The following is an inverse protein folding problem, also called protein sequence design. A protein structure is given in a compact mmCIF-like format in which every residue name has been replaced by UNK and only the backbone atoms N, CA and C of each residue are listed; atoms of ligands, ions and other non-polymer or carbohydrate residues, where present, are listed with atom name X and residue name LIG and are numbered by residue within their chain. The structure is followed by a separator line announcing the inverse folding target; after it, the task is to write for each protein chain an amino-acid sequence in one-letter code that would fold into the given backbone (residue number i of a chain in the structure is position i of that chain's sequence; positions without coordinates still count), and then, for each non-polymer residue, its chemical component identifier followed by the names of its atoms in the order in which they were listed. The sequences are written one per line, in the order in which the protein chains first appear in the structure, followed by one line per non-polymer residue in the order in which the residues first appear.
data_IF_748875194057
#
_entry.id   IF_748875194057
#
_cell.length_a   1.000
_cell.length_b   1.000
_cell.length_c   1.000
_cell.angle_alpha   90.00
_cell.angle_beta   90.00
_cell.angle_gamma   90.00
#
_symmetry.space_group_name_H-M   'P 1'
#
loop_
_entity.id
_entity.type
_entity.pdbx_description
1 polymer ?
#
# COMPACT_ATOMS: atom_id res chain seq x y z
N UNK A 1 -3.15 24.66 28.41
CA UNK A 1 -4.16 24.07 29.13
C UNK A 1 -4.00 22.36 28.83
N UNK A 2 -4.49 22.07 30.27
CA UNK A 2 -4.90 20.63 30.48
C UNK A 2 -5.54 19.96 30.15
N UNK A 3 -5.60 19.37 29.22
CA UNK A 3 -7.08 17.99 28.52
C UNK A 3 -7.43 17.37 29.19
N UNK A 4 -8.94 17.72 29.66
CA UNK A 4 -9.77 16.43 30.19
C UNK A 4 -9.49 14.99 29.41
N UNK A 5 -9.32 14.20 30.12
CA UNK A 5 -9.14 12.54 30.00
C UNK A 5 -10.04 12.14 28.99
N UNK A 6 -11.07 12.70 29.07
CA UNK A 6 -12.38 12.26 28.32
C UNK A 6 -12.22 12.48 27.12
N UNK A 7 -11.46 13.56 26.90
CA UNK A 7 -11.34 13.90 25.42
C UNK A 7 -10.53 12.64 24.49
N UNK A 8 -9.75 11.71 25.26
CA UNK A 8 -9.43 10.58 24.78
C UNK A 8 -10.46 9.47 23.81
N UNK A 9 -10.78 9.03 23.01
CA UNK A 9 -11.82 8.31 22.46
C UNK A 9 -11.84 7.02 22.88
N UNK A 10 -12.40 6.57 23.34
CA UNK A 10 -12.82 4.90 24.21
C UNK A 10 -12.54 5.03 25.64
N UNK A 11 -12.50 5.98 26.07
CA UNK A 11 -12.56 6.10 28.08
C UNK A 11 -13.71 6.39 28.18
N UNK A 12 -14.69 5.57 28.57
CA UNK A 12 -15.72 5.38 29.50
C UNK A 12 -15.68 5.69 30.49
N UNK A 13 -16.72 5.97 31.28
CA UNK A 13 -17.31 6.62 32.76
C UNK A 13 -16.15 5.42 33.68
N UNK A 14 -16.44 4.50 33.53
CA UNK A 14 -15.65 3.15 34.11
C UNK A 14 -14.08 3.15 33.93
N UNK A 15 -13.49 3.56 32.57
CA UNK A 15 -12.30 3.73 32.79
C UNK A 15 -11.59 5.25 33.21
N UNK A 16 -12.24 5.94 33.16
CA UNK A 16 -11.94 7.04 34.03
C UNK A 16 -11.57 7.48 34.89
N UNK A 17 -12.84 6.78 36.49
CA UNK A 17 -12.72 6.23 37.28
C UNK A 17 -11.39 5.44 38.22
N UNK A 18 -11.47 4.68 36.79
CA UNK A 18 -10.56 3.75 37.35
C UNK A 18 -8.88 4.25 37.25
N UNK A 19 -8.53 5.46 36.34
CA UNK A 19 -7.52 6.29 35.79
C UNK A 19 -7.63 7.54 36.99
N UNK A 20 -8.37 7.72 37.27
CA UNK A 20 -8.40 8.95 39.08
C UNK A 20 -8.35 7.85 40.20
N UNK A 21 -8.38 7.03 40.36
CA UNK A 21 -7.61 5.67 41.49
C UNK A 21 -6.36 6.50 41.22
N UNK A 22 -5.78 6.21 40.40
CA UNK A 22 -4.73 6.47 40.15
C UNK A 22 -4.38 8.28 40.07
N UNK A 23 -4.51 8.76 40.30
CA UNK A 23 -4.96 10.43 39.86
C UNK A 23 -4.36 10.42 38.67
N UNK A 24 -4.71 10.04 37.48
CA UNK A 24 -4.95 10.25 36.14
C UNK A 24 -6.33 10.84 35.61
N UNK A 25 -6.27 12.70 35.65
CA UNK A 25 -7.59 12.81 35.39
C UNK A 25 -7.29 13.80 34.38
N UNK A 26 -6.11 13.96 33.33
CA UNK A 26 -5.72 14.73 32.05
C UNK A 26 -4.87 13.81 30.80
N UNK A 27 -5.17 13.97 29.64
CA UNK A 27 -4.69 13.47 28.71
C UNK A 27 -3.04 13.59 29.01
N UNK A 28 -2.58 14.98 29.99
CA UNK A 28 -0.77 14.73 29.99
C UNK A 28 -0.50 14.10 31.32
N UNK A 29 -1.49 13.93 32.50
CA UNK A 29 -1.06 12.67 33.00
C UNK A 29 -1.17 11.39 32.74
N UNK A 30 -2.34 11.11 31.63
CA UNK A 30 -2.16 9.81 30.76
C UNK A 30 -0.64 9.18 30.38
N UNK A 31 -0.04 10.61 29.95
CA UNK A 31 0.66 10.41 28.84
C UNK A 31 2.04 10.44 29.80
N UNK A 32 2.19 10.63 30.81
CA UNK A 32 2.68 10.37 31.46
C UNK A 32 2.81 8.92 32.53
N UNK A 33 2.12 8.40 32.40
CA UNK A 33 2.17 7.36 33.47
C UNK A 33 2.27 6.05 32.09
N UNK A 34 2.43 6.49 30.76
CA UNK A 34 2.16 5.52 29.77
C UNK A 34 3.43 5.34 28.53
N UNK A 35 4.19 6.06 29.41
CA UNK A 35 5.38 6.27 27.85
C UNK A 35 6.09 5.11 27.84
N UNK A 36 6.27 4.68 28.80
CA UNK A 36 7.22 2.72 28.35
C UNK A 36 6.18 1.42 28.59
N UNK A 37 7.01 1.25 27.94
CA UNK A 37 5.98 -0.51 27.97
C UNK A 37 5.54 -1.40 29.47
N UNK A 38 6.87 -0.68 30.00
CA UNK A 38 7.11 -0.97 31.68
C UNK A 38 5.81 -0.02 32.54
N UNK A 39 5.89 1.27 32.08
CA UNK A 39 4.93 1.75 32.68
C UNK A 39 3.32 1.62 32.01
N UNK A 40 3.16 0.98 30.74
CA UNK A 40 1.56 0.53 30.64
C UNK A 40 1.45 -0.93 30.96
N UNK A 41 2.30 -1.35 31.42
CA UNK A 41 2.46 -2.64 32.01
C UNK A 41 2.07 -2.96 33.39
N UNK A 42 2.75 -2.02 34.79
CA UNK A 42 2.12 -1.56 35.87
C UNK A 42 0.74 -0.75 36.05
N UNK A 43 0.85 0.33 35.18
CA UNK A 43 -0.69 0.60 34.97
C UNK A 43 -1.50 -0.10 35.00
N UNK A 44 -1.75 -1.73 33.73
CA UNK A 44 -2.61 -2.76 33.40
C UNK A 44 -2.73 -2.99 34.72
N UNK A 45 -1.45 -3.36 35.51
CA UNK A 45 -1.67 -4.14 36.76
C UNK A 45 -2.67 -3.35 38.04
N UNK A 46 -1.96 -2.24 38.31
CA UNK A 46 -2.80 -1.63 38.91
C UNK A 46 -4.64 -0.86 38.79
N UNK A 47 -4.87 -0.93 37.61
CA UNK A 47 -5.95 -0.16 37.09
C UNK A 47 -7.12 -1.37 37.01
N UNK A 48 -6.44 -2.14 36.39
CA UNK A 48 -7.14 -3.79 35.94
C UNK A 48 -7.87 -3.43 34.33
N UNK A 49 -7.02 -2.23 33.66
CA UNK A 49 -7.62 -2.02 32.23
C UNK A 49 -6.44 -2.97 31.42
N UNK A 50 -6.89 -3.50 30.44
CA UNK A 50 -5.84 -4.37 29.81
C UNK A 50 -5.13 -3.78 28.71
N UNK A 51 -3.84 -4.33 28.67
CA UNK A 51 -2.78 -3.72 28.60
C UNK A 51 -2.99 -3.03 27.08
N UNK A 52 -3.35 -4.14 26.01
CA UNK A 52 -3.65 -3.29 24.23
C UNK A 52 -4.43 -2.41 24.38
N UNK A 53 -5.69 -2.10 25.47
CA UNK A 53 -6.83 -1.12 25.65
C UNK A 53 -5.80 0.32 25.86
N UNK A 54 -4.94 -0.03 27.01
CA UNK A 54 -3.87 1.20 27.58
C UNK A 54 -2.87 1.94 26.61
N UNK A 55 -2.30 0.19 25.51
CA UNK A 55 -1.53 0.62 24.51
C UNK A 55 -2.31 1.56 23.21
N UNK A 56 -3.74 1.59 22.75
CA UNK A 56 -4.15 2.63 22.13
C UNK A 56 -4.80 3.77 22.62
N UNK A 57 -5.03 4.02 24.04
CA UNK A 57 -5.23 5.02 24.89
C UNK A 57 -4.13 5.95 24.63
N UNK A 58 -2.53 5.12 25.56
CA UNK A 58 -1.45 5.87 25.30
C UNK A 58 -0.83 6.99 23.96
N UNK A 59 -1.20 6.19 22.86
CA UNK A 59 -0.88 6.33 21.42
C UNK A 59 -1.56 7.43 21.28
N UNK A 60 -3.60 7.55 21.45
CA UNK A 60 -4.17 8.78 21.02
C UNK A 60 -3.62 10.04 21.86
N UNK A 61 -3.30 9.45 23.34
CA UNK A 61 -2.97 10.32 24.27
C UNK A 61 -1.56 11.21 23.79
N UNK A 62 -0.56 10.70 23.15
CA UNK A 62 0.71 11.52 22.83
C UNK A 62 0.33 11.93 21.33
N UNK A 63 -0.88 11.49 20.46
CA UNK A 63 -0.98 12.49 19.45
C UNK A 63 -2.23 13.62 19.73
N UNK A 64 -3.14 13.67 20.85
CA UNK A 64 -3.27 14.70 21.14
C UNK A 64 -2.72 16.22 21.96
N UNK A 65 -1.53 15.72 22.19
CA UNK A 65 -0.29 16.62 22.25
C UNK A 65 -0.26 17.67 21.07
N UNK A 66 -0.12 17.20 19.80
CA UNK A 66 -0.13 18.05 18.73
C UNK A 66 -1.13 19.21 18.90
N UNK A 67 -0.93 20.86 18.86
CA UNK A 67 -1.73 21.79 18.53
C UNK A 67 -3.12 20.87 17.04
N UNK A 68 -4.07 21.67 17.37
CA UNK A 68 -5.49 21.34 16.72
C UNK A 68 -5.96 19.68 16.39
N UNK A 69 -4.61 18.96 17.62
CA UNK A 69 -5.69 17.10 17.54
C UNK A 69 -6.64 17.41 18.28
N UNK A 70 -7.67 16.78 17.50
CA UNK A 70 -9.43 16.45 18.42
C UNK A 70 -9.37 14.78 18.51
N UNK A 71 -9.80 14.46 19.62
CA UNK A 71 -10.10 12.72 19.86
C UNK A 71 -10.05 12.15 18.94
N UNK A 72 -11.40 13.02 17.80
CA UNK A 72 -11.24 12.14 16.62
C UNK A 72 -10.06 11.37 15.69
N UNK A 73 -9.75 12.69 15.59
CA UNK A 73 -8.58 12.74 14.31
C UNK A 73 -6.99 11.59 15.29
N UNK A 74 -7.48 11.65 16.43
CA UNK A 74 -6.03 10.83 17.58
C UNK A 74 -6.72 9.32 17.11
N UNK A 75 -8.34 9.35 17.14
CA UNK A 75 -8.22 7.43 16.99
C UNK A 75 -8.09 7.10 15.58
N UNK A 76 -8.47 7.96 14.89
CA UNK A 76 -8.53 7.76 13.38
C UNK A 76 -6.76 7.57 13.24
N UNK A 77 -6.18 8.50 13.53
CA UNK A 77 -4.78 7.96 12.63
C UNK A 77 -3.83 7.00 13.73
N UNK A 78 -4.48 6.38 15.08
CA UNK A 78 -3.83 5.23 15.60
C UNK A 78 -4.93 4.43 14.87
N UNK A 79 -6.16 4.03 14.21
CA UNK A 79 -6.54 3.06 13.82
C UNK A 79 -5.39 3.09 12.54
N UNK A 80 -5.14 4.12 11.80
CA UNK A 80 -4.54 4.08 10.45
C UNK A 80 -2.91 3.68 10.66
N UNK A 81 -2.50 3.53 12.14
CA UNK A 81 -0.90 2.70 12.04
C UNK A 81 -0.49 3.70 12.20
N UNK A 82 -0.57 4.93 12.74
CA UNK A 82 0.32 6.11 13.29
C UNK A 82 0.53 5.99 14.57
N UNK A 83 1.72 5.63 15.18
CA UNK A 83 1.78 4.97 16.44
C UNK A 83 2.77 6.23 17.27
N UNK A 84 2.54 7.42 16.41
CA UNK A 84 3.45 8.49 17.59
C UNK A 84 3.99 9.55 17.01
N UNK A 85 4.26 10.45 17.46
CA UNK A 85 4.16 11.75 16.88
C UNK A 85 5.62 11.99 15.59
N UNK A 86 6.26 10.99 15.80
CA UNK A 86 7.65 11.36 14.77
C UNK A 86 6.65 10.34 13.92
N UNK A 87 6.26 9.38 13.65
CA UNK A 87 5.87 8.73 12.20
C UNK A 87 4.51 9.69 11.85
N UNK A 88 3.68 10.56 12.59
CA UNK A 88 2.85 11.47 11.90
C UNK A 88 4.12 12.40 10.89
N UNK A 89 4.63 13.00 11.82
CA UNK A 89 5.74 14.30 11.22
C UNK A 89 6.38 13.63 9.86
N UNK A 90 7.01 12.29 9.75
CA UNK A 90 7.05 11.36 8.57
C UNK A 90 6.69 11.09 7.49
N UNK A 91 4.94 10.71 8.09
CA UNK A 91 4.59 9.76 6.85
C UNK A 91 3.81 10.81 5.86
N UNK A 92 3.08 9.89 4.66
CA UNK A 92 2.75 11.03 3.77
C UNK A 92 2.15 11.34 3.59
N UNK A 93 1.27 12.35 3.19
CA UNK A 93 -0.20 13.15 3.64
C UNK A 93 -1.08 12.09 2.68
N UNK A 94 -0.80 11.96 1.44
CA UNK A 94 -1.66 10.95 0.11
C UNK A 94 -1.59 9.94 0.57
N UNK A 95 -0.65 9.06 1.21
CA UNK A 95 -0.98 7.94 1.52
C UNK A 95 -1.97 7.35 2.56
N UNK A 96 -1.53 8.52 3.52
CA UNK A 96 -2.41 8.55 4.96
C UNK A 96 -3.79 8.91 4.64
N UNK A 97 -3.95 10.00 3.56
CA UNK A 97 -5.29 10.42 3.12
C UNK A 97 -5.97 8.73 2.50
N UNK A 98 -5.12 8.58 1.65
CA UNK A 98 -5.47 7.49 0.48
C UNK A 98 -6.32 6.06 1.88
N UNK A 99 -5.08 5.57 2.77
CA UNK A 99 -5.81 4.75 3.26
C UNK A 99 -6.82 5.16 4.15
N UNK A 100 -7.04 6.51 4.81
CA UNK A 100 -8.39 6.67 5.52
C UNK A 100 -9.44 6.73 4.55
N UNK A 101 -9.53 7.22 3.70
CA UNK A 101 -10.68 6.98 2.58
C UNK A 101 -10.73 5.47 2.30
N UNK A 102 -9.89 4.56 2.11
CA UNK A 102 -10.14 3.26 1.96
C UNK A 102 -10.70 2.48 3.59
N UNK A 103 -10.49 3.22 4.37
CA UNK A 103 -11.52 2.08 6.04
C UNK A 103 -12.71 3.22 5.76
N UNK A 104 -12.97 4.19 5.73
CA UNK A 104 -14.22 5.20 5.40
C UNK A 104 -15.20 4.15 4.09
N UNK A 105 -14.39 3.55 3.05
CA UNK A 105 -15.45 3.05 2.45
C UNK A 105 -15.78 1.67 2.39
N UNK A 106 -14.87 1.06 3.45
CA UNK A 106 -15.11 -0.38 4.20
C UNK A 106 -15.90 -0.02 5.19
N UNK A 107 -16.38 0.64 5.50
CA UNK A 107 -17.17 1.39 7.28
C UNK A 107 -16.21 0.80 8.21
N UNK A 108 -15.10 0.81 8.43
CA UNK A 108 -13.71 0.09 9.34
C UNK A 108 -13.82 1.54 10.17
N UNK A 109 -13.81 2.56 9.63
CA UNK A 109 -14.51 3.70 10.17
C UNK A 109 -15.75 4.30 10.71
N UNK A 110 -15.76 4.90 11.85
CA UNK A 110 -17.11 5.28 12.61
C UNK A 110 -17.65 6.63 12.02
N UNK A 111 -16.53 7.24 11.60
CA UNK A 111 -16.04 8.74 11.23
C UNK A 111 -15.38 9.24 10.34
N UNK A 112 -15.27 10.03 9.47
CA UNK A 112 -14.40 10.44 8.83
C UNK A 112 -13.26 10.58 9.37
N UNK A 113 -12.12 10.71 8.59
CA UNK A 113 -10.45 10.95 9.13
C UNK A 113 -10.20 12.44 8.56
N UNK A 114 -9.21 12.67 9.40
CA UNK A 114 -8.46 14.67 8.86
C UNK A 114 -8.38 14.73 7.34
N UNK A 115 -8.87 15.86 6.80
CA UNK A 115 -8.99 16.15 5.53
C UNK A 115 -7.10 16.37 5.14
N UNK A 116 -6.67 16.53 3.89
CA UNK A 116 -5.77 16.74 2.78
C UNK A 116 -5.04 18.12 4.02
N UNK A 117 -5.31 18.94 3.65
CA UNK A 117 -5.43 20.13 4.71
C UNK A 117 -5.09 20.43 5.87
N UNK A 118 -5.81 19.71 6.65
CA UNK A 118 -5.80 19.02 8.05
C UNK A 118 -4.90 18.61 8.71
N UNK A 119 -4.42 17.58 7.73
CA UNK A 119 -3.22 16.77 7.90
C UNK A 119 -1.94 17.07 7.69
N UNK A 120 -1.77 17.95 6.44
CA UNK A 120 -0.82 18.94 6.44
C UNK A 120 -0.50 19.90 7.76
N UNK A 121 -1.28 20.43 8.50
CA UNK A 121 -1.26 21.39 9.30
C UNK A 121 -1.12 20.42 10.76
N UNK A 122 -1.60 19.26 11.11
CA UNK A 122 -1.03 18.00 11.84
C UNK A 122 0.35 18.05 11.97
N UNK A 123 1.01 17.60 10.77
CA UNK A 123 2.00 17.13 10.14
C UNK A 123 3.17 18.27 11.00
N UNK A 124 3.02 19.55 10.44
CA UNK A 124 3.84 20.52 10.38
C UNK A 124 4.12 20.89 11.87
N UNK A 125 2.74 20.43 12.76
CA UNK A 125 2.70 20.89 14.21
C UNK A 125 3.43 19.70 15.13
N UNK A 126 3.21 18.05 14.25
CA UNK A 126 4.15 17.21 14.68
C UNK A 126 5.64 17.62 14.72
N UNK A 127 6.21 17.63 14.02
CA UNK A 127 7.49 18.18 12.95
C UNK A 127 8.65 19.25 14.40
N UNK A 128 7.19 20.16 14.91
CA UNK A 128 7.43 20.76 15.72
C UNK A 128 7.89 20.30 17.51
N UNK A 129 7.53 19.09 17.05
CA UNK A 129 7.05 18.29 18.93
C UNK A 129 8.90 17.43 18.55
N UNK A 130 9.08 16.97 19.76
CA UNK A 130 9.51 15.85 19.72
C UNK A 130 8.20 14.58 20.33
N UNK A 131 8.79 13.46 20.06
CA UNK A 131 7.87 12.32 20.77
C UNK A 131 8.58 12.28 22.44
N UNK A 132 8.21 11.82 23.02
CA UNK A 132 8.47 11.93 24.21
C UNK A 132 8.11 10.36 24.32
N UNK A 133 7.98 9.22 23.90
CA UNK A 133 7.63 8.07 24.14
C UNK A 133 8.66 6.84 23.28
N UNK A 134 8.74 6.04 24.14
CA UNK A 134 9.66 5.03 23.57
C UNK A 134 9.32 3.91 22.00
N UNK A 135 9.86 3.90 21.50
CA UNK A 135 9.31 2.76 20.62
C UNK A 135 8.89 1.81 21.16
N UNK A 136 7.73 1.38 20.87
CA UNK A 136 7.25 0.11 21.09
C UNK A 136 7.42 -1.51 20.01
N UNK A 137 8.32 -2.24 20.79
CA UNK A 137 7.90 -3.16 19.73
C UNK A 137 6.55 -3.97 19.06
N UNK A 138 5.33 -3.74 20.01
CA UNK A 138 4.32 -3.98 19.32
C UNK A 138 3.90 -2.67 18.26
N UNK A 139 4.70 -2.14 17.92
CA UNK A 139 4.48 -0.76 16.81
C UNK A 139 4.65 -1.26 15.50
N UNK A 140 3.51 -2.03 15.29
CA UNK A 140 3.72 -2.62 13.84
C UNK A 140 3.45 -1.35 12.53
N UNK A 141 4.71 -1.34 11.46
CA UNK A 141 4.67 -0.48 10.72
C UNK A 141 3.23 -0.71 10.14
N UNK A 142 2.59 0.52 9.73
CA UNK A 142 1.39 -0.44 8.30
C UNK A 142 2.06 -0.10 7.16
N UNK A 143 1.97 -0.73 6.15
CA UNK A 143 2.82 -1.36 4.83
C UNK A 143 2.03 -0.53 3.91
N UNK A 144 0.78 0.05 4.29
CA UNK A 144 0.34 1.14 3.22
C UNK A 144 0.71 2.54 3.82
N UNK A 145 1.32 2.97 4.53
CA UNK A 145 1.55 4.03 5.14
C UNK A 145 2.99 4.19 5.10
N UNK A 146 3.45 5.03 4.00
CA UNK A 146 4.46 5.33 3.44
C UNK A 146 5.30 6.57 4.61
N UNK A 147 6.59 6.96 4.49
CA UNK A 147 7.29 7.52 5.08
C UNK A 147 8.71 7.96 4.96
N UNK A 148 8.85 9.49 4.84
CA UNK A 148 9.90 10.16 3.91
C UNK A 148 10.97 9.73 4.79
N UNK A 149 11.52 8.97 5.35
CA UNK A 149 12.86 8.85 6.00
C UNK A 149 14.06 7.40 5.27
N UNK A 150 13.27 6.79 4.24
CA UNK A 150 13.66 6.14 3.64
C UNK A 150 14.57 6.95 2.27
N UNK A 151 14.72 7.90 2.01
CA UNK A 151 15.63 8.41 0.95
C UNK A 151 17.23 9.12 1.27
N UNK A 152 17.83 7.72 2.07
CA UNK A 152 19.07 7.81 1.76
C UNK A 152 19.60 8.15 0.34
N UNK A 153 19.81 9.86 0.02
CA UNK A 153 20.47 10.22 -1.18
C UNK A 153 21.83 10.03 -1.19
N UNK A 154 22.79 8.76 -1.65
CA UNK A 154 23.72 8.36 -1.32
C UNK A 154 24.55 9.52 -2.87
N UNK A 155 24.51 10.59 -2.44
CA UNK A 155 24.73 12.01 -3.47
C UNK A 155 26.58 11.09 -4.00
N UNK A 156 26.48 11.14 -5.43
CA UNK A 156 28.19 10.79 -5.90
C UNK A 156 28.84 11.72 -5.77
N UNK A 157 30.45 11.39 -4.67
CA UNK A 157 31.16 12.86 -4.44
C UNK A 157 31.55 13.20 -6.27
N UNK A 158 31.53 14.75 -6.00
CA UNK A 158 31.69 15.03 -6.99
C UNK A 158 31.03 16.23 -7.82
N UNK A 159 29.99 16.67 -7.18
CA UNK A 159 29.04 17.85 -7.47
C UNK A 159 29.07 18.94 -6.41
N UNK A 160 29.89 19.74 -6.31
CA UNK A 160 30.14 21.07 -5.34
C UNK A 160 28.69 21.57 -6.22
N UNK A 161 27.25 22.25 -5.72
CA UNK A 161 26.87 22.84 -6.54
C UNK A 161 26.86 23.93 -5.35
N UNK A 162 26.92 25.16 -5.29
CA UNK A 162 26.63 25.77 -4.15
C UNK A 162 25.20 27.12 -4.17
N UNK A 163 24.32 26.79 -3.73
CA UNK A 163 23.29 27.62 -2.98
C UNK A 163 22.05 27.06 -3.60
N UNK A 164 20.85 27.10 -2.88
CA UNK A 164 19.39 26.85 -2.97
C UNK A 164 19.03 25.80 -3.46
N UNK A 165 18.55 24.59 -3.06
CA UNK A 165 17.92 23.55 -3.80
C UNK A 165 16.77 23.20 -3.06
N UNK A 166 15.87 23.32 -2.44
CA UNK A 166 14.92 22.73 -1.76
C UNK A 166 13.61 22.43 -2.42
N UNK A 167 13.24 23.54 -3.62
CA UNK A 167 12.05 23.23 -4.40
C UNK A 167 11.80 22.71 -5.90
N UNK A 168 13.11 22.62 -6.16
CA UNK A 168 13.42 21.97 -7.61
C UNK A 168 13.10 20.32 -7.65
N UNK A 169 13.63 20.09 -6.48
CA UNK A 169 13.81 18.28 -6.13
C UNK A 169 12.39 17.83 -6.01
N UNK A 170 11.42 18.77 -5.47
CA UNK A 170 10.06 18.09 -5.34
C UNK A 170 9.07 18.11 -6.59
N UNK A 171 9.38 18.80 -7.55
CA UNK A 171 8.58 18.69 -8.23
C UNK A 171 8.99 17.95 -9.35
N UNK A 172 10.39 17.31 -9.66
CA UNK A 172 10.50 16.38 -10.48
C UNK A 172 10.25 14.80 -9.92
N UNK A 173 9.89 15.04 -8.45
CA UNK A 173 9.21 14.25 -8.10
C UNK A 173 7.87 13.84 -7.98
N UNK A 174 7.19 14.85 -7.60
CA UNK A 174 6.15 14.87 -7.99
C UNK A 174 5.51 14.53 -9.27
N UNK A 175 6.48 14.25 -10.39
CA UNK A 175 5.87 13.95 -11.73
C UNK A 175 5.75 12.16 -11.92
N UNK A 176 7.43 11.84 -11.54
CA UNK A 176 7.56 10.68 -11.28
C UNK A 176 6.27 10.27 -9.99
N UNK A 177 5.91 10.47 -9.56
CA UNK A 177 4.98 9.84 -8.51
C UNK A 177 3.44 9.59 -9.23
N UNK A 178 3.46 10.97 -9.77
CA UNK A 178 2.27 10.88 -10.69
C UNK A 178 2.24 9.85 -12.38
N UNK A 179 3.28 9.76 -12.48
CA UNK A 179 3.78 8.73 -13.47
C UNK A 179 3.78 7.47 -12.95
N UNK A 180 4.13 6.61 -11.56
CA UNK A 180 3.95 5.40 -10.90
C UNK A 180 2.39 5.33 -10.57
N UNK A 181 2.16 6.09 -10.07
CA UNK A 181 0.33 6.27 -9.41
C UNK A 181 -0.79 5.83 -10.74
N UNK A 182 -0.07 6.77 -11.77
CA UNK A 182 -0.61 6.56 -13.32
C UNK A 182 -0.48 4.70 -13.77
N UNK A 183 0.75 4.61 -13.60
CA UNK A 183 1.13 3.03 -13.74
C UNK A 183 0.55 1.67 -13.23
N UNK A 184 0.21 2.31 -11.92
CA UNK A 184 -0.38 1.55 -10.59
C UNK A 184 -1.73 1.29 -11.27
N UNK A 185 -2.36 2.04 -11.34
CA UNK A 185 -3.47 2.02 -11.60
C UNK A 185 -4.36 1.74 -13.24
N UNK A 186 -3.48 1.63 -13.72
CA UNK A 186 -3.59 1.05 -15.34
C UNK A 186 -3.22 -0.74 -14.88
N UNK A 187 -2.07 -1.17 -14.26
CA UNK A 187 -2.04 -2.06 -14.56
C UNK A 187 -2.70 -3.08 -12.88
N UNK A 188 -3.19 -2.36 -12.03
CA UNK A 188 -4.41 -2.72 -11.34
C UNK A 188 -5.71 -2.73 -11.97
N UNK A 189 -6.35 -1.91 -13.06
CA UNK A 189 -7.28 -1.84 -13.56
C UNK A 189 -7.13 -3.37 -14.89
N UNK A 190 -5.76 -3.53 -15.47
CA UNK A 190 -5.94 -4.39 -16.39
C UNK A 190 -5.63 -5.84 -15.85
N UNK A 191 -5.19 -5.92 -14.62
CA UNK A 191 -4.81 -7.26 -14.13
C UNK A 191 -6.40 -7.57 -13.19
N UNK A 192 -7.28 -6.71 -12.81
CA UNK A 192 -8.74 -6.94 -12.93
C UNK A 192 -9.43 -7.01 -14.37
N UNK A 193 -9.66 -6.73 -15.51
CA UNK A 193 -9.93 -7.41 -16.62
C UNK A 193 -9.37 -8.64 -16.60
N UNK A 194 -8.63 -8.73 -16.77
CA UNK A 194 -8.00 -10.24 -16.94
C UNK A 194 -8.77 -11.52 -15.86
N UNK A 195 -9.13 -10.87 -15.04
CA UNK A 195 -8.80 -11.91 -13.53
C UNK A 195 -10.50 -12.25 -14.20
N UNK A 196 -11.25 -11.11 -13.92
CA UNK A 196 -13.30 -11.12 -14.83
C UNK A 196 -12.62 -12.04 -16.43
N UNK A 197 -12.31 -11.69 -17.20
CA UNK A 197 -12.11 -12.74 -18.47
C UNK A 197 -11.70 -13.70 -17.97
N UNK A 198 -10.28 -14.52 -17.23
CA UNK A 198 -10.58 -15.79 -16.53
C UNK A 198 -11.80 -16.43 -15.88
N UNK A 199 -12.54 -15.89 -14.73
CA UNK A 199 -13.47 -16.19 -14.40
C UNK A 199 -14.70 -16.38 -15.29
N UNK A 200 -15.08 -15.53 -16.52
CA UNK A 200 -15.71 -15.78 -17.38
C UNK A 200 -15.35 -16.93 -17.93
N UNK A 201 -14.45 -17.21 -18.33
CA UNK A 201 -14.09 -18.46 -19.16
C UNK A 201 -13.86 -20.10 -18.82
N UNK A 202 -13.50 -19.90 -17.25
CA UNK A 202 -14.24 -20.73 -16.51
C UNK A 202 -15.33 -20.94 -15.89
N UNK A 203 -16.31 -20.46 -16.42
CA UNK A 203 -17.63 -20.40 -16.20
C UNK A 203 -17.94 -20.89 -17.09
N UNK A 204 -17.56 -20.50 -18.94
CA UNK A 204 -18.01 -21.10 -19.91
C UNK A 204 -18.10 -22.68 -19.91
N UNK A 205 -16.47 -23.11 -19.44
CA UNK A 205 -15.67 -24.28 -19.17
C UNK A 205 -16.68 -25.18 -18.13
N UNK A 206 -17.23 -24.83 -16.78
CA UNK A 206 -17.79 -25.49 -16.07
C UNK A 206 -19.22 -26.06 -16.86
N UNK A 207 -19.55 -25.32 -17.93
CA UNK A 207 -21.43 -25.02 -18.59
C UNK A 207 -20.72 -26.11 -19.80
N UNK A 208 -21.14 -27.20 -20.09
CA UNK A 208 -21.03 -28.27 -21.13
C UNK A 208 -21.64 -27.92 -22.38
N UNK A 209 -22.70 -27.12 -22.35
CA UNK A 209 -23.47 -26.17 -23.29
C UNK A 209 -22.44 -25.45 -23.90
N UNK A 210 -22.57 -24.60 -23.27
CA UNK A 210 -21.41 -23.57 -23.41
C UNK A 210 -20.12 -23.93 -23.81
N UNK A 211 -19.42 -25.08 -23.56
CA UNK A 211 -18.54 -25.52 -23.78
C UNK A 211 -18.33 -26.19 -25.21
N UNK A 212 -19.59 -27.24 -25.20
CA UNK A 212 -19.52 -27.79 -26.32
C UNK A 212 -19.84 -26.95 -27.71
N UNK A 213 -20.33 -26.00 -27.51
CA UNK A 213 -21.21 -24.85 -28.61
C UNK A 213 -19.62 -23.66 -29.11
N UNK A 214 -18.48 -24.14 -28.27
CA UNK A 214 -17.13 -23.29 -28.53
C UNK A 214 -17.00 -22.13 -27.98
N UNK A 215 -18.15 -21.51 -27.59
CA UNK A 215 -17.86 -20.42 -26.93
C UNK A 215 -16.10 -19.99 -25.86
N UNK A 216 -15.83 -18.86 -25.96
CA UNK A 216 -14.61 -18.28 -25.55
C UNK A 216 -15.23 -16.77 -24.70
N UNK A 217 -14.24 -16.20 -23.73
CA UNK A 217 -14.45 -15.31 -22.83
C UNK A 217 -14.22 -14.42 -23.98
N UNK A 218 -14.42 -12.72 -24.14
CA UNK A 218 -13.56 -11.62 -24.75
C UNK A 218 -12.59 -11.37 -23.74
N UNK A 219 -11.43 -11.19 -24.08
CA UNK A 219 -9.92 -10.58 -23.47
C UNK A 219 -10.48 -9.00 -23.42
N UNK A 220 -10.52 -8.03 -22.56
CA UNK A 220 -10.87 -6.71 -22.49
C UNK A 220 -9.44 -6.23 -22.30
N UNK A 221 -9.03 -4.98 -23.43
CA UNK A 221 -8.02 -4.50 -22.87
C UNK A 221 -8.31 -3.03 -22.86
N UNK A 222 -7.40 -2.43 -22.19
CA UNK A 222 -7.50 -0.89 -21.67
C UNK A 222 -6.98 0.02 -22.77
N UNK A 223 -7.70 0.48 -24.21
CA UNK A 223 -7.47 1.18 -24.90
C UNK A 223 -6.17 2.00 -25.16
N UNK A 224 -5.68 2.34 -25.93
CA UNK A 224 -4.49 2.80 -25.86
C UNK A 224 -4.68 4.43 -24.92
N UNK A 225 -4.10 4.85 -24.45
CA UNK A 225 -3.80 6.23 -23.24
C UNK A 225 -2.76 7.23 -23.38
N UNK A 226 -2.62 8.07 -24.22
CA UNK A 226 -1.81 9.17 -24.43
C UNK A 226 -2.31 10.45 -23.21
N UNK A 227 -0.97 10.48 -22.78
CA UNK A 227 -0.96 11.64 -21.81
C UNK A 227 -0.30 12.66 -22.25
N UNK A 228 -0.20 14.04 -21.91
CA UNK A 228 0.68 15.52 -22.20
C UNK A 228 0.84 16.36 -21.95
N UNK A 229 1.87 16.43 -20.77
CA UNK A 229 1.75 17.64 -19.95
C UNK A 229 2.48 18.54 -21.01
N UNK A 230 2.31 20.15 -20.83
CA UNK A 230 2.56 20.98 -20.82
C UNK A 230 3.33 22.24 -19.90
N UNK A 231 4.88 22.14 -19.69
CA UNK A 231 5.24 22.74 -18.65
C UNK A 231 6.15 24.35 -19.01
N UNK A 232 5.69 25.76 -18.05
CA UNK A 232 6.37 26.70 -18.94
C UNK A 232 7.19 27.30 -17.53
N UNK A 233 8.35 27.33 -17.52
CA UNK A 233 9.20 28.23 -16.81
C UNK A 233 9.55 29.79 -16.71
N UNK A 234 9.62 30.21 -15.69
CA UNK A 234 9.24 31.90 -15.54
C UNK A 234 10.93 31.95 -14.63
N UNK A 235 11.73 32.96 -14.63
CA UNK A 235 13.30 33.23 -14.42
C UNK A 235 12.82 34.18 -13.24
N UNK A 236 12.75 34.71 -12.09
CA UNK A 236 12.92 36.25 -11.52
C UNK A 236 13.99 35.99 -10.73
N UNK A 237 14.75 37.43 -10.99
CA UNK A 237 16.02 37.66 -10.78
C UNK A 237 15.28 39.10 -9.22
N UNK A 238 15.36 39.22 -8.21
CA UNK A 238 14.95 39.73 -7.28
C UNK A 238 16.80 40.72 -6.60
N UNK A 239 16.73 42.17 -6.74
CA UNK A 239 18.09 42.71 -6.62
C UNK A 239 18.11 43.37 -5.31
N UNK A 240 18.84 42.96 -4.47
CA UNK A 240 18.72 43.74 -2.86
C UNK A 240 19.56 44.76 -2.60
N UNK A 241 19.19 45.87 -2.20
CA UNK A 241 19.74 47.49 -2.12
C UNK A 241 20.94 47.44 -1.81
N UNK A 242 21.92 46.46 -1.15
CA UNK A 242 23.17 46.60 -1.20
C UNK A 242 24.07 45.99 -1.90
N UNK A 243 23.47 45.61 -3.20
CA UNK A 243 24.29 45.61 -4.42
C UNK A 243 24.59 44.10 -4.72
N UNK A 244 24.85 43.82 -3.50
CA UNK A 244 25.63 41.96 -3.00
C UNK A 244 24.01 40.87 -2.47
N UNK A 245 23.44 41.05 -3.85
CA UNK A 245 22.76 39.44 -4.01
C UNK A 245 21.43 39.29 -4.78
N UNK A 246 22.00 38.66 -5.94
CA UNK A 246 21.31 38.31 -6.68
C UNK A 246 20.45 36.55 -6.52
N UNK A 247 19.21 36.83 -6.00
CA UNK A 247 18.38 35.55 -6.02
C UNK A 247 17.26 35.39 -7.00
N UNK A 248 18.19 34.62 -7.67
CA UNK A 248 17.32 34.28 -8.77
C UNK A 248 16.20 32.77 -8.16
N UNK A 249 15.09 33.25 -8.57
CA UNK A 249 13.76 32.19 -8.13
C UNK A 249 13.47 31.72 -9.55
N UNK A 250 12.99 30.06 -9.44
CA UNK A 250 12.58 29.73 -10.37
C UNK A 250 11.15 29.63 -10.08
N UNK A 251 9.98 29.61 -11.12
CA UNK A 251 8.31 29.45 -10.63
C UNK A 251 7.95 28.56 -11.72
N UNK A 252 7.91 27.28 -11.69
CA UNK A 252 7.22 25.90 -12.62
C UNK A 252 6.18 26.21 -12.13
N UNK A 253 5.22 26.55 -13.75
CA UNK A 253 3.39 26.25 -13.37
C UNK A 253 3.17 25.55 -14.67
N UNK A 254 2.16 24.37 -14.73
CA UNK A 254 1.42 23.82 -15.56
C UNK A 254 0.39 25.26 -16.42
N UNK A 255 0.94 25.26 -17.53
CA UNK A 255 0.69 26.00 -18.80
C UNK A 255 -0.79 26.80 -18.32
N UNK A 256 -0.89 27.80 -17.72
CA UNK A 256 -2.41 28.57 -17.74
C UNK A 256 -2.00 29.72 -18.28
N UNK A 257 -3.19 30.02 -19.32
CA UNK A 257 -3.11 31.44 -19.37
C UNK A 257 -3.36 32.78 -19.05
N UNK A 258 -3.66 32.89 -16.97
CA UNK A 258 -3.79 34.03 -16.26
C UNK A 258 -2.60 33.80 -16.03
N UNK A 259 -1.76 33.33 -15.98
CA UNK A 259 -0.22 33.29 -15.25
C UNK A 259 0.59 33.87 -16.27
N UNK A 260 0.54 33.97 -17.11
CA UNK A 260 1.34 34.72 -18.77
C UNK A 260 0.76 36.54 -18.43
N UNK A 261 -0.29 36.88 -18.20
CA UNK A 261 -0.37 38.08 -18.10
C UNK A 261 0.04 38.74 -16.91
N UNK A 262 0.26 38.37 -15.64
CA UNK A 262 0.52 38.55 -14.60
C UNK A 262 2.52 38.48 -14.35
N UNK A 263 3.03 38.07 -14.89
CA UNK A 263 4.18 37.67 -14.63
C UNK A 263 5.47 37.61 -16.49
N UNK A 264 5.02 38.99 -16.74
CA UNK A 264 6.02 39.36 -18.20
C UNK A 264 7.89 38.72 -17.73
N UNK A 265 7.82 37.64 -17.59
CA UNK A 265 9.27 37.10 -17.41
C UNK A 265 9.85 37.53 -19.28
N UNK A 266 10.79 37.75 -18.76
CA UNK A 266 11.89 37.93 -20.07
C UNK A 266 12.40 37.17 -20.78
N UNK A 267 12.64 35.85 -20.09
CA UNK A 267 12.92 34.58 -20.79
C UNK A 267 11.62 33.28 -20.15
N UNK A 268 10.86 32.91 -21.11
CA UNK A 268 10.22 31.82 -20.89
C UNK A 268 11.11 30.44 -21.14
N UNK A 269 11.37 29.19 -20.45
CA UNK A 269 11.62 27.86 -21.54
C UNK A 269 9.83 27.01 -21.34
N UNK A 270 9.77 25.86 -22.20
CA UNK A 270 8.80 25.29 -22.21
C UNK A 270 9.20 23.61 -22.46
N UNK A 271 9.09 22.68 -21.29
CA UNK A 271 8.88 20.87 -21.56
C UNK A 271 7.51 20.62 -22.06
N UNK A 272 7.10 19.63 -22.97
CA UNK A 272 6.89 18.69 -23.19
C UNK A 272 6.95 17.24 -22.47
N UNK A 273 5.72 16.99 -21.75
CA UNK A 273 6.66 15.23 -21.80
C UNK A 273 4.83 14.54 -22.26
N UNK A 274 5.26 13.57 -23.33
CA UNK A 274 4.14 12.82 -23.71
C UNK A 274 4.52 10.92 -23.44
N UNK A 275 3.14 10.28 -22.90
CA UNK A 275 3.00 8.67 -22.52
C UNK A 275 2.49 8.21 -23.09
N UNK A 276 2.93 7.33 -23.77
CA UNK A 276 1.24 6.23 -24.18
C UNK A 276 1.67 4.51 -23.37
N UNK A 277 0.36 4.79 -23.55
CA UNK A 277 0.31 2.94 -22.60
C UNK A 277 -0.27 2.39 -23.83
N UNK A 278 0.23 1.23 -23.88
CA UNK A 278 -0.09 0.66 -24.87
C UNK A 278 -0.88 -0.55 -24.32
N UNK A 279 -2.12 -1.42 -24.85
CA UNK A 279 -2.33 -2.67 -24.43
C UNK A 279 -1.60 -3.54 -24.93
N UNK A 280 -1.17 -4.82 -23.95
CA UNK A 280 -0.54 -6.32 -24.23
C UNK A 280 -1.65 -6.88 -24.02
N UNK A 281 -1.88 -7.80 -25.53
CA UNK A 281 -2.78 -8.85 -25.55
C UNK A 281 -2.49 -9.97 -24.61
N UNK A 282 -3.76 -10.52 -24.15
CA UNK A 282 -3.38 -11.55 -23.42
C UNK A 282 -2.70 -13.01 -23.83
N UNK A 283 -1.43 -13.77 -23.34
CA UNK A 283 -0.75 -14.44 -24.00
C UNK A 283 -2.03 -15.87 -24.35
N UNK A 284 -1.60 -16.73 -25.48
CA UNK A 284 -2.56 -17.59 -26.14
C UNK A 284 -2.54 -18.94 -24.86
N UNK A 285 -1.86 -18.87 -23.73
CA UNK A 285 -1.90 -19.80 -22.55
C UNK A 285 -3.54 -20.35 -22.23
N UNK A 286 -4.23 -19.03 -22.43
CA UNK A 286 -5.56 -18.71 -21.93
C UNK A 286 -6.99 -19.16 -22.36
N UNK A 287 -6.65 -19.09 -23.51
CA UNK A 287 -6.92 -19.62 -24.80
C UNK A 287 -7.47 -21.02 -25.30
N UNK A 288 -6.29 -21.55 -25.54
CA UNK A 288 -6.56 -23.11 -25.49
C UNK A 288 -7.06 -23.89 -24.71
N UNK A 289 -8.01 -24.99 -25.05
CA UNK A 289 -8.89 -25.72 -24.42
C UNK A 289 -7.67 -27.03 -24.00
N UNK A 290 -7.19 -27.35 -22.83
CA UNK A 290 -6.68 -28.35 -22.43
C UNK A 290 -6.75 -29.08 -21.88
N UNK A 291 -7.18 -30.62 -22.58
CA UNK A 291 -7.82 -32.12 -21.52
C UNK A 291 -6.56 -32.20 -20.99
N UNK A 292 -7.16 -33.08 -20.01
CA UNK A 292 -6.69 -33.78 -18.73
C UNK A 292 -5.81 -35.02 -19.35
N UNK A 293 -4.50 -34.91 -19.21
CA UNK A 293 -4.52 -36.24 -20.21
C UNK A 293 -4.61 -37.64 -19.24
N UNK A 294 -4.62 -38.89 -19.75
CA UNK A 294 -4.54 -40.17 -19.23
C UNK A 294 -3.50 -40.07 -17.94
N UNK A 295 -3.66 -40.36 -16.84
CA UNK A 295 -1.83 -40.22 -15.87
C UNK A 295 -1.99 -41.65 -15.50
N UNK A 296 -2.94 -42.27 -15.43
CA UNK A 296 -3.12 -43.46 -14.38
C UNK A 296 -2.23 -44.51 -14.91
N UNK A 297 -1.21 -45.19 -14.14
CA UNK A 297 -0.25 -46.22 -14.71
C UNK A 297 0.98 -45.47 -15.16
N UNK A 298 0.62 -44.30 -15.28
CA UNK A 298 2.31 -43.87 -16.23
C UNK A 298 3.15 -44.06 -14.28
N UNK A 299 4.10 -43.53 -15.01
CA UNK A 299 5.88 -43.70 -14.12
C UNK A 299 5.83 -42.45 -13.70
N UNK A 300 6.12 -41.90 -12.73
CA UNK A 300 5.81 -40.48 -11.53
C UNK A 300 6.31 -39.60 -12.89
N UNK A 301 7.24 -39.66 -13.29
CA UNK A 301 8.48 -39.30 -14.18
C UNK A 301 8.07 -38.87 -15.04
N UNK A 302 7.59 -39.53 -15.75
CA UNK A 302 6.80 -39.42 -17.48
C UNK A 302 5.55 -38.54 -17.01
N UNK A 303 4.71 -38.33 -16.09
CA UNK A 303 3.31 -38.13 -15.35
C UNK A 303 3.92 -36.81 -15.85
N UNK A 304 5.20 -36.62 -14.97
CA UNK A 304 5.41 -34.85 -14.38
C UNK A 304 5.76 -34.39 -16.02
N UNK A 305 6.67 -35.07 -16.85
CA UNK A 305 7.21 -34.66 -18.32
C UNK A 305 5.95 -34.25 -18.94
N UNK A 306 4.79 -35.31 -18.75
CA UNK A 306 3.98 -35.02 -19.43
C UNK A 306 3.15 -33.99 -19.08
N UNK A 307 2.86 -33.57 -17.70
CA UNK A 307 2.22 -32.24 -17.42
C UNK A 307 3.15 -30.79 -18.00
N UNK A 308 4.39 -31.13 -17.99
CA UNK A 308 5.29 -29.69 -17.81
C UNK A 308 5.37 -29.57 -19.70
N UNK A 309 4.91 -30.21 -20.28
CA UNK A 309 4.84 -30.59 -21.55
C UNK A 309 3.51 -29.85 -22.42
N UNK A 310 2.61 -30.34 -21.52
CA UNK A 310 1.30 -29.69 -21.73
C UNK A 310 1.03 -28.33 -21.00
N UNK A 311 1.97 -27.67 -19.92
CA UNK A 311 2.24 -26.76 -19.23
C UNK A 311 1.00 -26.64 -18.21
N UNK A 312 0.24 -27.97 -17.77
CA UNK A 312 -0.27 -28.18 -16.51
C UNK A 312 0.47 -27.92 -14.98
N UNK A 313 -0.07 -26.32 -14.53
CA UNK A 313 0.49 -26.40 -13.18
C UNK A 313 0.04 -27.79 -12.29
N UNK A 314 1.02 -28.20 -11.56
CA UNK A 314 0.90 -29.10 -10.76
C UNK A 314 0.83 -29.10 -9.25
N UNK A 315 -0.09 -29.35 -8.53
CA UNK A 315 -0.98 -29.02 -7.24
C UNK A 315 0.29 -30.07 -6.19
N UNK A 316 -0.62 -30.67 -4.96
CA UNK A 316 -0.08 -31.54 -4.09
C UNK A 316 0.11 -33.26 -4.61
N UNK A 317 1.62 -33.77 -4.54
CA UNK A 317 2.02 -34.96 -4.65
C UNK A 317 1.94 -35.92 -3.09
N UNK A 318 0.81 -36.56 -3.08
CA UNK A 318 1.02 -37.70 -2.10
C UNK A 318 1.52 -38.85 -2.18
N UNK A 319 2.13 -39.61 -1.35
CA UNK A 319 3.06 -40.98 -1.07
C UNK A 319 2.22 -41.75 -0.64
N UNK A 320 1.69 -42.87 -1.37
CA UNK A 320 1.08 -43.98 -0.54
C UNK A 320 2.29 -45.01 0.07
N UNK A 321 2.06 -44.96 1.74
CA UNK A 321 2.78 -45.53 2.60
C UNK A 321 3.20 -46.94 1.89
N UNK A 322 4.42 -47.32 1.59
CA UNK A 322 5.29 -48.64 1.30
C UNK A 322 6.63 -47.92 0.78
N UNK A 323 7.19 -47.49 2.16
CA UNK A 323 8.84 -47.36 2.18
C UNK A 323 9.46 -47.16 0.84
N UNK A 324 9.64 -45.86 0.35
CA UNK A 324 10.65 -45.30 -0.97
C UNK A 324 12.21 -45.75 0.07
N UNK A 325 12.49 -47.00 -0.65
CA UNK A 325 13.59 -47.20 -0.87
C UNK A 325 14.31 -46.63 -2.29
N UNK A 326 15.08 -45.63 -2.19
CA UNK A 326 15.59 -44.88 -3.43
C UNK A 326 15.91 -46.23 -4.58
N UNK A 327 15.27 -46.11 -5.53
CA UNK A 327 15.28 -47.07 -6.24
C UNK A 327 13.83 -47.90 -7.13
N UNK A 328 12.66 -47.53 -6.87
CA UNK A 328 11.72 -47.91 -6.72
C UNK A 328 10.98 -47.27 -7.91
N UNK A 329 10.05 -47.47 -9.42
CA UNK A 329 9.15 -47.14 -9.83
C UNK A 329 8.32 -46.92 -9.23
N UNK A 330 7.72 -45.47 -9.31
CA UNK A 330 6.76 -45.32 -8.82
C UNK A 330 5.39 -44.79 -9.57
N UNK A 331 4.42 -45.13 -9.68
CA UNK A 331 3.02 -45.56 -10.52
C UNK A 331 2.38 -44.27 -9.90
N UNK A 332 1.80 -43.65 -10.92
CA UNK A 332 0.42 -42.34 -10.97
C UNK A 332 -0.69 -43.56 -10.66
N UNK A 333 -1.57 -43.83 -8.84
CA UNK A 333 -2.53 -44.32 -9.07
C UNK A 333 -3.89 -43.86 -9.09
N UNK A 334 -3.82 -42.52 -9.10
CA UNK A 334 -5.37 -41.02 -9.26
C UNK A 334 -4.63 -40.07 -9.44
N UNK A 335 -5.34 -39.07 -9.95
CA UNK A 335 -5.21 -37.68 -10.65
C UNK A 335 -6.55 -37.34 -10.13
N UNK A 336 -6.45 -35.72 -9.37
CA UNK A 336 -7.42 -34.88 -9.26
C UNK A 336 -8.62 -34.48 -9.90
N UNK A 337 -8.01 -34.48 -11.23
CA UNK A 337 -9.00 -34.62 -12.57
C UNK A 337 -9.51 -35.49 -13.26
N UNK A 338 -10.25 -35.88 -13.82
CA UNK A 338 -10.54 -37.23 -14.52
C UNK A 338 -10.31 -37.29 -15.94
N UNK A 339 -9.57 -38.30 -16.39
CA UNK A 339 -8.88 -37.74 -18.28
C UNK A 339 -9.97 -37.59 -19.32
N UNK A 340 -9.43 -37.26 -20.21
CA UNK A 340 -10.22 -35.74 -21.07
C UNK A 340 -11.46 -35.05 -20.41
N UNK A 341 -10.99 -34.61 -19.39
CA UNK A 341 -12.12 -33.69 -18.69
C UNK A 341 -11.13 -32.17 -19.00
N UNK A 342 -12.17 -31.11 -19.14
CA UNK A 342 -11.45 -30.30 -20.11
C UNK A 342 -10.48 -29.29 -18.54
N UNK A 343 -9.71 -28.53 -18.43
CA UNK A 343 -9.29 -28.40 -17.29
C UNK A 343 -9.16 -26.58 -17.06
N UNK A 344 -9.77 -26.16 -16.45
CA UNK A 344 -10.02 -24.61 -15.85
C UNK A 344 -8.59 -24.22 -16.03
N UNK A 345 -8.91 -22.59 -16.25
CA UNK A 345 -7.57 -21.78 -16.16
C UNK A 345 -6.69 -21.75 -14.97
N UNK A 346 -5.82 -22.52 -14.76
CA UNK A 346 -4.66 -22.21 -13.67
C UNK A 346 -5.26 -23.46 -12.83
N UNK A 347 -6.22 -24.34 -13.15
CA UNK A 347 -6.30 -25.72 -12.20
C UNK A 347 -5.36 -26.22 -11.72
N UNK A 348 -4.68 -26.86 -10.44
CA UNK A 348 -4.01 -27.46 -10.20
C UNK A 348 -4.33 -29.09 -10.56
N UNK A 349 -3.68 -29.51 -10.88
CA UNK A 349 -3.56 -31.26 -10.46
C UNK A 349 -2.63 -31.18 -9.74
N UNK A 350 -3.31 -32.48 -8.94
CA UNK A 350 -2.59 -33.15 -7.52
C UNK A 350 -2.85 -34.84 -8.28
N UNK A 351 -1.41 -35.66 -7.79
CA UNK A 351 -1.75 -36.90 -8.23
C UNK A 351 -1.24 -37.60 -6.41
N UNK A 352 -1.95 -39.20 -6.98
CA UNK A 352 -1.06 -39.99 -6.05
C UNK A 352 -0.16 -40.95 -6.54
N UNK A 353 0.68 -41.64 -5.85
CA UNK A 353 1.83 -42.20 -5.99
C UNK A 353 2.11 -43.29 -5.47
N UNK A 354 2.29 -44.56 -5.80
CA UNK A 354 2.82 -45.88 -5.07
C UNK A 354 3.79 -46.21 -5.89
N UNK A 355 4.52 -47.38 -5.21
CA UNK A 355 5.95 -47.92 -5.35
C UNK A 355 4.93 -48.72 -6.02
N UNK A 356 5.97 -49.14 -7.19
CA UNK A 356 5.09 -50.00 -8.03
C UNK A 356 5.91 -51.83 -7.03
N UNK A 357 5.16 -52.62 -7.27
CA UNK A 357 5.21 -53.85 -6.78
C UNK A 357 6.64 -55.09 -7.78
#
# INVERSE_FOLDING_TARGET
MQLDIKTVKGITQKIAEKLAESKINTVEGLRAATRTTAMRTELSKKTGISYGQLYSLSKQAELLGIGGMTGENAETLVRAGIRSISDLSWALTSSIGTFLRTMERSGALKQSGPGAAELELLKEAARKQKSKFEPDKDDLVNPYIEFEKERKVTVPEGAVHRGGGEETIGFFSGIKDIMVDIGEGIAEAQHALDLSSMDIQNSILDDPELAAYGFNASWYTIPEATFTLKMEYAVTEEKSSSGTTTIRRFLVSPSNARYNNYFKSQESASSTISMRFVPIPPPDRFTDRIAMPDLLGMEHDEALEELRLLRIPLGNVDSIVGATSSGKATEVTWQSVDAGKILKIGEKVSLKVTART
#
